data_IF_966892758154
#
_entry.id   IF_966892758154
#
_cell.length_a   1.000
_cell.length_b   1.000
_cell.length_c   1.000
_cell.angle_alpha   90.00
_cell.angle_beta   90.00
_cell.angle_gamma   90.00
#
_symmetry.space_group_name_H-M   'P 1'
#
loop_
_entity.id
_entity.type
_entity.pdbx_description
1 polymer ?
#
# COMPACT_ATOMS: atom_id res chain seq x y z
N UNK A 1 -54.20 19.58 -1.51
CA UNK A 1 -52.96 20.39 -1.36
C UNK A 1 -52.80 21.78 -1.75
N UNK A 2 -53.21 22.35 -2.63
CA UNK A 2 -52.89 23.51 -3.20
C UNK A 2 -53.77 24.96 -2.25
N UNK A 3 -54.29 24.43 -1.11
CA UNK A 3 -55.35 25.79 -0.51
C UNK A 3 -54.07 25.57 0.89
N UNK A 4 -53.24 24.94 1.35
CA UNK A 4 -52.25 25.39 2.09
C UNK A 4 -51.53 26.09 1.68
N UNK A 5 -50.96 26.17 0.17
CA UNK A 5 -49.75 26.63 0.20
C UNK A 5 -49.86 28.44 -0.40
N UNK A 6 -51.20 28.40 -0.47
CA UNK A 6 -51.91 30.09 -0.34
C UNK A 6 -51.75 30.57 0.97
N UNK A 7 -51.24 30.05 2.02
CA UNK A 7 -50.88 30.57 3.53
C UNK A 7 -49.73 31.18 3.43
N UNK A 8 -49.09 30.89 2.80
CA UNK A 8 -47.74 31.36 2.41
C UNK A 8 -47.20 32.61 2.19
N UNK A 9 -46.14 33.52 2.67
CA UNK A 9 -46.14 34.43 2.04
C UNK A 9 -45.24 34.20 1.10
N UNK A 10 -44.88 35.19 -0.03
CA UNK A 10 -44.23 34.62 -1.22
C UNK A 10 -42.30 34.28 -0.80
N UNK A 11 -42.20 35.42 0.27
CA UNK A 11 -40.81 35.22 0.57
C UNK A 11 -40.54 34.08 1.52
N UNK A 12 -41.86 33.50 2.23
CA UNK A 12 -41.50 32.42 3.01
C UNK A 12 -40.94 30.60 1.95
N UNK A 13 -42.12 31.13 1.01
CA UNK A 13 -41.75 29.48 -0.30
C UNK A 13 -39.93 30.10 -0.87
N UNK A 14 -39.64 31.40 -1.38
CA UNK A 14 -38.67 31.47 -1.55
C UNK A 14 -37.67 30.92 -1.06
N UNK A 15 -37.82 31.26 0.49
CA UNK A 15 -36.49 31.30 1.53
C UNK A 15 -36.35 29.86 1.98
N UNK A 16 -37.64 28.63 1.69
CA UNK A 16 -37.55 27.18 2.08
C UNK A 16 -36.93 26.48 0.34
N UNK A 17 -37.20 27.03 -0.75
CA UNK A 17 -36.94 27.11 -1.75
C UNK A 17 -34.94 27.05 -1.59
N UNK A 18 -34.38 28.34 -0.99
CA UNK A 18 -32.67 28.33 -1.39
C UNK A 18 -32.37 27.42 0.19
N UNK A 19 -33.18 27.19 1.22
CA UNK A 19 -32.66 26.59 2.30
C UNK A 19 -32.70 24.86 1.73
N UNK A 20 -33.68 24.31 0.97
CA UNK A 20 -33.66 23.47 0.34
C UNK A 20 -32.53 23.24 -0.72
N UNK A 21 -32.30 24.35 -1.55
CA UNK A 21 -31.17 23.98 -2.66
C UNK A 21 -30.14 24.05 -1.68
N UNK A 22 -29.54 24.75 -0.77
CA UNK A 22 -28.09 24.73 -0.10
C UNK A 22 -27.97 23.12 0.51
N UNK A 23 -28.71 22.68 1.31
CA UNK A 23 -29.36 21.66 2.29
C UNK A 23 -28.91 20.11 0.87
N UNK A 24 -29.48 20.67 -0.13
CA UNK A 24 -29.12 19.37 -1.53
C UNK A 24 -27.52 19.83 -2.07
N UNK A 25 -26.91 20.73 -1.54
CA UNK A 25 -25.95 20.62 -2.24
C UNK A 25 -25.05 20.29 -1.62
N UNK A 26 -25.14 20.41 -0.31
CA UNK A 26 -24.28 20.06 1.10
C UNK A 26 -23.97 18.06 1.31
N UNK A 27 -25.76 17.83 0.71
CA UNK A 27 -25.71 16.27 0.44
C UNK A 27 -24.94 15.64 -0.70
N UNK A 28 -25.18 16.43 -1.86
CA UNK A 28 -24.53 15.94 -2.80
C UNK A 28 -23.08 16.17 -3.14
N UNK A 29 -22.73 16.93 -2.54
CA UNK A 29 -20.81 17.87 -2.63
C UNK A 29 -20.84 17.64 -0.88
N UNK A 30 -20.94 16.52 0.18
CA UNK A 30 -20.50 17.18 1.29
C UNK A 30 -18.90 17.72 1.11
N UNK A 31 -18.66 18.62 2.33
CA UNK A 31 -17.20 19.80 2.29
C UNK A 31 -16.18 18.35 2.13
N UNK A 32 -15.12 18.38 1.64
CA UNK A 32 -14.07 18.10 1.80
C UNK A 32 -13.15 17.94 2.93
N UNK A 33 -12.85 16.81 3.34
CA UNK A 33 -12.35 16.85 5.28
C UNK A 33 -10.63 17.06 5.16
N UNK A 34 -9.92 17.31 5.92
CA UNK A 34 -8.40 17.64 5.70
C UNK A 34 -7.82 16.01 4.66
N UNK A 35 -8.27 15.25 5.22
CA UNK A 35 -8.12 13.87 4.78
C UNK A 35 -8.23 13.39 3.48
N UNK A 36 -9.37 14.16 2.69
CA UNK A 36 -9.71 13.96 1.50
C UNK A 36 -8.89 15.11 0.51
N UNK A 37 -8.33 15.95 1.08
CA UNK A 37 -7.09 16.86 0.57
C UNK A 37 -5.63 16.13 0.76
N UNK A 38 -5.50 15.42 1.30
CA UNK A 38 -4.54 14.79 1.48
C UNK A 38 -4.42 13.42 0.94
N UNK A 39 -5.39 12.83 0.73
CA UNK A 39 -5.52 11.76 -0.33
C UNK A 39 -5.02 11.78 -1.59
N UNK A 40 -5.98 13.33 -1.91
CA UNK A 40 -5.72 14.02 -3.59
C UNK A 40 -4.63 14.36 -3.30
N UNK A 41 -3.38 15.26 -2.59
CA UNK A 41 -2.16 15.02 -2.69
C UNK A 41 -1.50 14.23 -2.81
N UNK A 42 -1.68 12.93 -2.00
CA UNK A 42 -0.54 11.38 -2.12
C UNK A 42 -1.17 10.72 -3.84
N UNK A 43 -2.60 11.29 -4.38
CA UNK A 43 -2.74 10.64 -4.93
C UNK A 43 -1.97 11.41 -6.80
N UNK A 44 -2.10 12.65 -6.70
CA UNK A 44 -0.98 13.38 -7.70
C UNK A 44 0.59 12.86 -7.74
N UNK A 45 0.86 12.90 -6.35
CA UNK A 45 2.08 13.05 -6.19
C UNK A 45 2.59 11.23 -6.81
N UNK A 46 1.77 10.34 -6.96
CA UNK A 46 1.47 9.12 -6.95
C UNK A 46 0.68 8.44 -8.23
N UNK A 47 0.74 9.71 -9.26
CA UNK A 47 -0.06 9.62 -10.50
C UNK A 47 0.66 9.05 -11.45
N UNK A 48 2.31 9.01 -11.15
CA UNK A 48 3.27 8.63 -12.36
C UNK A 48 3.48 6.98 -12.04
N UNK A 49 3.38 6.70 -10.99
CA UNK A 49 3.91 5.25 -10.84
C UNK A 49 2.61 4.17 -9.83
N UNK A 50 2.02 4.70 -8.96
CA UNK A 50 0.17 3.84 -8.83
C UNK A 50 0.02 3.99 -9.47
N UNK A 51 -1.11 5.31 -9.48
CA UNK A 51 -2.35 5.44 -10.17
C UNK A 51 -2.05 5.67 -11.78
N UNK A 52 -3.10 5.88 -12.70
CA UNK A 52 -2.84 5.72 -14.21
C UNK A 52 -3.37 7.15 -14.46
N UNK A 53 -2.96 7.72 -15.60
CA UNK A 53 -3.72 9.01 -16.17
C UNK A 53 -4.62 8.24 -17.44
N UNK A 54 -3.74 7.28 -18.06
CA UNK A 54 -4.59 7.30 -19.43
C UNK A 54 -4.67 5.35 -19.14
N UNK A 55 -4.94 4.63 -20.70
CA UNK A 55 -5.02 3.43 -20.69
C UNK A 55 -3.72 2.88 -21.05
N UNK A 56 -3.66 1.73 -20.43
CA UNK A 56 -2.27 0.74 -20.05
C UNK A 56 -1.71 0.04 -18.91
N UNK A 57 -0.58 -0.24 -18.80
CA UNK A 57 -0.27 -0.59 -17.44
C UNK A 57 0.73 0.56 -16.53
N UNK A 58 0.54 1.00 -15.32
CA UNK A 58 1.16 1.81 -14.51
C UNK A 58 2.68 1.37 -14.52
N UNK A 59 3.35 2.88 -13.96
CA UNK A 59 4.95 2.22 -13.82
C UNK A 59 5.11 1.25 -12.69
N UNK A 60 4.36 1.01 -11.66
CA UNK A 60 4.39 0.12 -10.58
C UNK A 60 4.27 -1.48 -10.84
N UNK A 61 3.31 -1.89 -12.47
CA UNK A 61 2.54 -2.73 -12.53
C UNK A 61 4.12 -3.32 -13.79
N UNK A 62 4.84 -2.34 -14.42
CA UNK A 62 5.69 -2.95 -15.38
C UNK A 62 7.04 -2.91 -14.15
N UNK A 63 7.00 -2.27 -13.42
CA UNK A 63 8.55 -2.46 -12.59
C UNK A 63 8.36 -3.46 -11.58
N UNK A 64 7.17 -3.91 -11.17
CA UNK A 64 7.15 -5.53 -10.71
C UNK A 64 7.30 -6.42 -11.49
N UNK A 65 6.84 -6.50 -13.02
CA UNK A 65 6.87 -7.03 -13.72
C UNK A 65 8.17 -7.59 -14.49
N UNK A 66 9.17 -6.32 -14.82
CA UNK A 66 10.41 -6.36 -14.70
C UNK A 66 11.36 -6.93 -13.91
N UNK A 67 11.15 -6.42 -12.69
CA UNK A 67 11.48 -7.52 -11.07
C UNK A 67 11.42 -8.76 -11.32
N UNK A 68 10.14 -9.42 -11.52
CA UNK A 68 9.54 -11.02 -11.56
C UNK A 68 10.49 -11.64 -12.54
N UNK A 69 10.49 -10.77 -13.88
CA UNK A 69 11.83 -11.51 -14.68
C UNK A 69 12.97 -11.58 -14.47
N UNK A 70 13.39 -10.84 -13.95
CA UNK A 70 15.01 -11.07 -13.27
C UNK A 70 15.43 -11.47 -12.08
N UNK A 71 16.63 -12.68 -12.69
CA UNK A 71 17.02 -12.98 -11.03
C UNK A 71 18.57 -12.20 -11.02
N UNK A 72 19.00 -11.38 -11.30
CA UNK A 72 19.96 -10.55 -11.36
C UNK A 72 20.20 -9.37 -10.27
N UNK A 73 21.16 -9.58 -9.54
CA UNK A 73 21.31 -8.65 -8.33
C UNK A 73 20.94 -7.36 -9.21
N UNK A 74 20.03 -6.42 -8.75
CA UNK A 74 20.05 -5.32 -8.81
C UNK A 74 18.91 -4.88 -9.86
N UNK A 75 18.66 -6.17 -10.58
CA UNK A 75 17.44 -6.12 -11.35
C UNK A 75 15.79 -5.92 -10.93
N UNK A 76 15.82 -5.59 -9.70
CA UNK A 76 14.33 -4.90 -8.90
C UNK A 76 14.93 -3.31 -8.21
N UNK A 77 16.13 -2.66 -8.92
CA UNK A 77 16.44 -1.39 -8.48
C UNK A 77 15.44 -0.54 -8.79
N UNK A 78 15.20 -0.32 -9.91
CA UNK A 78 14.12 0.60 -10.63
C UNK A 78 12.90 0.61 -9.62
N UNK A 79 12.80 -0.79 -9.00
CA UNK A 79 11.39 -0.81 -8.12
C UNK A 79 11.37 -0.56 -6.68
N UNK A 80 12.55 -1.01 -6.60
CA UNK A 80 12.73 -0.57 -4.59
C UNK A 80 12.78 0.79 -4.59
N UNK A 81 13.33 1.83 -5.70
CA UNK A 81 13.63 3.17 -5.47
C UNK A 81 12.23 4.00 -5.65
N UNK A 82 11.35 3.66 -6.72
CA UNK A 82 10.10 4.06 -6.70
C UNK A 82 9.25 3.51 -5.03
N UNK A 83 9.79 3.04 -4.80
CA UNK A 83 8.52 2.36 -3.44
C UNK A 83 9.44 2.92 -1.82
N UNK A 84 10.79 3.45 -1.97
CA UNK A 84 11.33 4.20 -0.88
C UNK A 84 10.53 5.83 -1.30
N UNK A 85 10.46 6.37 -2.38
CA UNK A 85 9.16 7.60 -3.28
C UNK A 85 8.00 7.40 -2.34
N UNK A 86 7.54 6.13 -2.57
CA UNK A 86 6.02 5.55 -2.10
C UNK A 86 5.80 5.78 -0.35
N UNK A 87 7.14 5.63 0.03
CA UNK A 87 7.46 5.66 1.57
C UNK A 87 7.63 7.17 2.21
N UNK A 88 8.37 7.82 1.27
CA UNK A 88 8.35 9.14 1.78
C UNK A 88 6.77 9.90 1.71
N UNK A 89 6.75 9.62 0.40
CA UNK A 89 5.08 10.18 0.05
C UNK A 89 4.03 9.86 0.89
N UNK A 90 4.13 8.73 1.82
CA UNK A 90 3.13 8.05 3.16
C UNK A 90 4.01 8.78 4.29
N UNK A 91 5.00 8.88 4.77
CA UNK A 91 5.78 9.14 5.70
C UNK A 91 5.02 11.01 5.40
N UNK A 92 4.81 11.43 4.62
CA UNK A 92 4.46 13.04 4.55
C UNK A 92 2.78 13.54 4.86
N UNK A 93 1.93 12.35 5.01
CA UNK A 93 0.58 12.04 5.26
C UNK A 93 0.44 12.30 6.54
N UNK A 94 -0.80 12.60 7.16
CA UNK A 94 -1.12 13.04 8.49
C UNK A 94 -1.27 11.55 9.26
N UNK A 95 -0.81 11.11 10.50
CA UNK A 95 -1.41 9.83 10.91
C UNK A 95 -2.69 9.54 10.84
N UNK A 96 -3.71 10.63 11.01
CA UNK A 96 -4.78 10.60 11.36
C UNK A 96 -5.34 10.39 9.83
N UNK A 97 -5.13 10.64 8.62
CA UNK A 97 -5.34 10.72 7.18
C UNK A 97 -4.40 9.26 6.57
N UNK A 98 -3.59 8.67 7.15
CA UNK A 98 -3.01 7.61 6.61
C UNK A 98 -4.09 6.29 6.45
N UNK A 99 -4.41 5.89 7.47
CA UNK A 99 -5.95 5.11 7.17
C UNK A 99 -6.85 4.92 5.34
N UNK A 100 -6.81 6.56 5.26
CA UNK A 100 -7.67 6.77 4.14
C UNK A 100 -6.62 6.40 3.23
N UNK A 101 -5.40 6.58 3.16
CA UNK A 101 -4.57 6.45 1.83
C UNK A 101 -3.54 5.05 1.68
N UNK A 102 -3.78 4.24 2.63
CA UNK A 102 -3.00 2.89 2.69
C UNK A 102 -4.52 1.69 2.28
N UNK A 103 -5.37 2.44 2.82
CA UNK A 103 -7.34 1.34 2.49
C UNK A 103 -7.31 1.56 0.81
N UNK A 104 -6.76 2.64 0.00
CA UNK A 104 -6.71 2.53 -1.04
C UNK A 104 -6.69 1.36 -1.58
N UNK A 105 -6.94 0.58 -2.53
CA UNK A 105 -6.78 -1.15 -2.95
C UNK A 105 -5.20 -0.81 -3.87
N UNK A 106 -4.70 0.05 -4.72
CA UNK A 106 -3.77 0.17 -5.69
C UNK A 106 -2.48 0.32 -4.73
N UNK A 107 -2.91 1.03 -3.68
CA UNK A 107 -1.35 1.00 -2.39
C UNK A 107 -1.19 -0.01 -1.49
N UNK A 108 -2.27 -0.71 -0.83
CA UNK A 108 -2.67 -1.94 -0.30
C UNK A 108 -1.97 -3.65 -1.16
N UNK A 109 -2.30 -3.11 -2.58
CA UNK A 109 -2.12 -4.60 -3.40
C UNK A 109 -0.46 -4.50 -3.51
N UNK A 110 0.18 -2.69 -3.79
CA UNK A 110 1.41 -3.32 -4.28
C UNK A 110 2.12 -3.63 -2.89
N UNK A 111 1.77 -3.02 -1.80
CA UNK A 111 2.46 -3.04 -0.44
C UNK A 111 2.92 -4.13 0.19
N UNK A 112 1.65 -4.88 -0.22
CA UNK A 112 1.62 -6.65 -0.34
C UNK A 112 2.59 -7.64 -1.15
N UNK A 113 2.24 -6.76 -2.33
CA UNK A 113 3.34 -7.36 -3.80
C UNK A 113 4.95 -7.50 -3.87
N UNK A 114 4.98 -6.20 -2.77
CA UNK A 114 6.49 -5.73 -2.36
C UNK A 114 6.84 -6.95 -1.41
N UNK A 115 6.25 -7.23 -0.05
CA UNK A 115 6.47 -7.93 0.69
C UNK A 115 7.01 -9.85 -0.02
N UNK A 116 5.82 -9.87 -1.04
CA UNK A 116 6.11 -11.31 -1.71
C UNK A 116 7.77 -11.04 -2.48
N UNK A 117 7.50 -9.89 -3.25
CA UNK A 117 8.83 -9.77 -3.81
C UNK A 117 9.98 -9.70 -2.78
N UNK A 118 10.29 -9.36 -2.14
CA UNK A 118 11.62 -9.39 -1.52
C UNK A 118 11.68 -10.77 -0.43
N UNK A 119 10.74 -11.35 0.23
CA UNK A 119 10.71 -12.61 0.18
C UNK A 119 10.91 -13.72 -0.50
N UNK A 120 10.44 -13.58 -1.58
CA UNK A 120 10.89 -14.52 -2.48
C UNK A 120 12.43 -14.42 -3.65
N UNK A 121 12.86 -13.03 -3.74
CA UNK A 121 14.29 -12.79 -3.92
C UNK A 121 14.80 -13.51 -2.83
N UNK A 122 14.95 -12.83 -1.77
CA UNK A 122 15.57 -13.54 -0.58
C UNK A 122 15.63 -14.88 -0.72
N UNK A 123 14.15 -16.07 -0.88
CA UNK A 123 14.48 -17.18 -0.67
C UNK A 123 15.53 -17.82 -1.66
N UNK A 124 14.98 -17.31 -3.29
CA UNK A 124 15.55 -18.24 -4.41
C UNK A 124 16.55 -17.99 -4.16
N UNK A 125 17.65 -16.83 -3.69
CA UNK A 125 19.04 -17.26 -3.78
C UNK A 125 19.32 -18.18 -2.74
N UNK A 126 19.39 -17.94 -1.58
CA UNK A 126 19.13 -18.88 -0.74
C UNK A 126 19.47 -20.24 -0.87
N UNK A 127 18.55 -20.62 -1.65
CA UNK A 127 18.17 -22.05 -2.49
C UNK A 127 19.53 -22.76 -3.08
N UNK A 128 20.34 -22.27 -4.15
CA UNK A 128 21.25 -22.18 -4.74
C UNK A 128 22.50 -22.22 -3.77
N UNK A 129 22.79 -21.12 -3.02
CA UNK A 129 23.73 -20.97 -2.04
C UNK A 129 23.40 -21.36 -0.60
N UNK A 130 23.90 -22.36 -0.09
CA UNK A 130 23.42 -23.16 1.48
C UNK A 130 24.85 -22.16 2.61
N UNK A 131 25.58 -21.24 1.70
CA UNK A 131 26.50 -20.39 2.15
C UNK A 131 26.36 -19.32 2.51
N UNK A 132 24.78 -18.41 1.74
CA UNK A 132 24.59 -17.19 1.55
C UNK A 132 23.58 -16.66 2.86
N UNK A 133 23.86 -15.52 3.25
CA UNK A 133 23.05 -15.24 4.83
C UNK A 133 22.00 -14.99 4.00
N UNK A 134 20.56 -15.25 4.90
CA UNK A 134 19.16 -15.25 4.76
C UNK A 134 18.51 -14.02 4.21
N UNK A 135 19.85 -12.81 3.80
CA UNK A 135 19.09 -11.58 3.34
C UNK A 135 19.71 -11.57 1.50
N UNK A 136 19.94 -12.46 1.23
CA UNK A 136 20.21 -12.83 -0.53
C UNK A 136 21.50 -11.88 -0.71
N UNK A 137 21.01 -10.97 -1.67
CA UNK A 137 21.82 -9.70 -2.32
C UNK A 137 21.47 -8.75 -1.80
N UNK A 138 20.27 -8.61 -0.59
CA UNK A 138 20.13 -6.78 -0.19
C UNK A 138 20.60 -6.79 0.51
N UNK A 139 21.65 -5.27 0.15
CA UNK A 139 22.04 -4.54 1.29
C UNK A 139 21.48 -3.82 2.21
N UNK A 140 22.48 -3.22 2.71
CA UNK A 140 21.52 -2.21 4.29
C UNK A 140 20.46 -1.77 3.97
N UNK A 141 20.07 -1.12 2.53
CA UNK A 141 19.36 0.08 2.33
C UNK A 141 17.87 -0.81 2.32
N UNK A 142 17.99 -1.76 1.25
CA UNK A 142 17.13 -2.45 1.10
C UNK A 142 16.41 -3.76 2.14
N UNK A 143 17.50 -4.25 3.09
CA UNK A 143 17.09 -4.37 4.29
C UNK A 143 15.93 -3.30 4.91
N UNK A 144 16.72 -2.04 5.24
CA UNK A 144 15.77 -1.07 5.93
C UNK A 144 14.99 -0.85 5.37
N UNK A 145 14.61 -0.80 3.67
CA UNK A 145 12.69 -0.79 2.69
C UNK A 145 12.02 -1.80 3.57
N UNK A 146 12.78 -2.87 3.62
CA UNK A 146 11.58 -4.56 4.09
C UNK A 146 10.96 -4.17 5.47
N UNK A 147 12.34 -3.63 6.51
CA UNK A 147 11.89 -3.20 7.64
C UNK A 147 11.09 -2.16 7.73
N UNK A 148 11.01 -0.77 6.85
CA UNK A 148 9.58 -0.20 7.10
C UNK A 148 8.39 -0.39 6.46
N UNK A 149 8.55 -1.29 5.66
CA UNK A 149 7.25 -1.75 5.00
C UNK A 149 6.37 -2.97 6.01
N UNK A 150 7.10 -3.44 7.20
CA UNK A 150 6.96 -4.39 7.37
C UNK A 150 5.84 -3.91 9.02
N UNK A 151 7.05 -3.10 9.16
CA UNK A 151 6.68 -1.89 10.45
C UNK A 151 5.14 -1.51 9.98
N UNK A 152 4.76 -0.57 8.66
CA UNK A 152 3.88 0.32 8.29
C UNK A 152 2.71 -0.81 7.91
N UNK A 153 3.08 -1.77 7.83
CA UNK A 153 1.89 -3.50 7.39
C UNK A 153 1.19 -3.54 8.53
N UNK A 154 2.34 -3.99 9.69
CA UNK A 154 2.12 -4.35 10.64
C UNK A 154 1.10 -3.09 11.85
N UNK A 155 1.19 -2.30 11.39
CA UNK A 155 0.95 -0.79 12.16
C UNK A 155 -0.99 -1.04 11.45
N UNK A 156 -0.91 -0.62 10.07
CA UNK A 156 -2.10 -0.55 9.56
C UNK A 156 -3.24 -1.48 9.80
N UNK A 157 -2.73 -2.92 9.12
CA UNK A 157 -3.45 -4.34 9.00
C UNK A 157 -3.24 -5.22 10.09
N UNK A 158 -2.73 -4.56 11.04
CA UNK A 158 -2.52 -4.75 12.55
C UNK A 158 -1.78 -6.50 12.35
N UNK A 159 -1.71 -7.04 13.87
CA UNK A 159 -0.36 -7.86 13.57
C UNK A 159 -0.85 -9.62 12.81
N UNK A 160 -2.09 -10.01 13.27
CA UNK A 160 -2.67 -10.67 12.57
C UNK A 160 -3.00 -11.24 11.13
N UNK A 161 -3.26 -9.86 10.62
CA UNK A 161 -2.88 -10.29 8.76
C UNK A 161 -1.56 -10.33 8.53
N UNK A 162 -0.71 -9.50 9.17
CA UNK A 162 0.69 -9.70 8.53
C UNK A 162 1.14 -11.53 9.15
N UNK A 163 0.44 -11.91 10.32
CA UNK A 163 0.98 -13.22 10.48
C UNK A 163 0.29 -13.86 9.31
N UNK A 164 -0.83 -14.17 9.56
CA UNK A 164 -1.45 -14.98 8.44
C UNK A 164 -1.01 -14.82 6.84
N UNK A 165 -0.56 -13.56 6.40
CA UNK A 165 0.03 -13.50 5.31
C UNK A 165 1.62 -14.31 5.04
N UNK A 166 2.14 -13.87 6.55
CA UNK A 166 3.24 -14.49 6.74
C UNK A 166 3.40 -16.13 6.30
N UNK A 167 2.24 -16.48 7.19
CA UNK A 167 2.20 -18.55 7.39
C UNK A 167 1.81 -18.67 5.63
N UNK A 168 0.98 -17.81 4.81
CA UNK A 168 0.62 -18.39 3.29
C UNK A 168 2.32 -18.57 2.49
N UNK A 169 2.89 -17.52 3.10
CA UNK A 169 4.08 -17.50 1.70
C UNK A 169 5.09 -18.59 2.81
N UNK A 170 5.18 -19.03 4.39
CA UNK A 170 5.88 -19.97 4.45
C UNK A 170 5.84 -21.37 3.74
N UNK A 171 4.58 -21.50 4.22
CA UNK A 171 3.90 -22.49 3.75
C UNK A 171 4.22 -22.73 1.97
N UNK A 172 4.31 -21.37 1.23
CA UNK A 172 4.54 -21.62 -0.31
C UNK A 172 5.70 -22.37 -0.25
N UNK A 173 6.52 -21.87 0.11
CA UNK A 173 8.54 -22.36 0.55
C UNK A 173 8.69 -23.49 0.91
N UNK A 174 7.68 -24.07 2.01
CA UNK A 174 7.96 -25.45 2.58
C UNK A 174 7.64 -26.05 1.67
N UNK A 175 6.79 -25.95 1.09
CA UNK A 175 5.85 -27.17 0.37
C UNK A 175 6.86 -27.53 -1.26
N UNK A 176 7.00 -25.89 -1.72
CA UNK A 176 7.81 -26.50 -2.92
C UNK A 176 9.00 -26.95 -2.68
N UNK A 177 9.52 -26.93 -1.76
CA UNK A 177 11.39 -27.57 -1.26
C UNK A 177 11.10 -28.69 -0.29
N UNK A 178 9.70 -29.22 -0.04
CA UNK A 178 9.73 -30.32 0.78
C UNK A 178 10.27 -30.39 2.21
N UNK A 179 10.66 -28.94 2.32
CA UNK A 179 11.11 -28.79 4.02
C UNK A 179 10.27 -28.75 5.28
N UNK A 180 10.82 -28.40 6.35
CA UNK A 180 10.26 -28.02 7.93
C UNK A 180 9.99 -26.55 7.74
N UNK A 181 8.46 -26.18 8.65
CA UNK A 181 8.17 -24.74 8.68
C UNK A 181 9.05 -24.24 9.24
N UNK A 182 9.98 -24.66 10.62
CA UNK A 182 11.01 -24.26 11.17
C UNK A 182 12.18 -24.00 10.50
N UNK A 183 12.51 -24.76 9.14
CA UNK A 183 13.80 -24.54 8.43
C UNK A 183 13.40 -23.64 7.78
N UNK A 184 11.94 -23.29 6.61
CA UNK A 184 11.34 -22.60 6.25
C UNK A 184 11.64 -20.93 7.13
N UNK A 185 11.08 -20.96 8.14
CA UNK A 185 11.40 -19.77 9.07
C UNK A 185 12.31 -19.32 8.74
N UNK A 186 13.37 -20.40 9.07
CA UNK A 186 15.02 -20.04 9.58
C UNK A 186 15.91 -19.31 8.30
N UNK A 187 14.86 -19.85 7.10
CA UNK A 187 16.04 -19.20 5.67
C UNK A 187 15.02 -18.07 4.97
N UNK A 188 13.93 -17.68 5.99
CA UNK A 188 12.85 -16.42 5.15
C UNK A 188 13.73 -15.46 5.70
N UNK A 189 13.23 -14.04 4.51
CA UNK A 189 13.55 -12.71 5.21
C UNK A 189 12.81 -12.32 6.18
N UNK A 190 11.32 -12.88 6.93
CA UNK A 190 10.90 -12.75 7.94
C UNK A 190 11.66 -13.02 9.09
N UNK A 191 12.17 -13.72 9.44
CA UNK A 191 13.14 -13.93 10.61
C UNK A 191 14.64 -12.64 10.81
N UNK A 192 14.48 -12.00 9.68
CA UNK A 192 15.87 -11.01 10.44
C UNK A 192 14.97 -9.81 11.31
N UNK A 193 15.73 -9.58 12.19
CA UNK A 193 15.48 -8.63 13.14
C UNK A 193 15.39 -6.85 12.44
N UNK A 194 14.55 -6.60 12.94
CA UNK A 194 14.75 -5.29 11.96
C UNK A 194 15.23 -4.14 12.72
N UNK A 195 15.37 -4.74 13.98
CA UNK A 195 16.41 -3.10 14.97
C UNK A 195 17.39 -3.08 14.58
N UNK A 196 18.33 -3.90 13.76
CA UNK A 196 19.61 -3.40 12.85
C UNK A 196 19.53 -2.85 12.32
N UNK A 197 18.37 -2.62 11.34
CA UNK A 197 18.25 -1.87 10.15
C UNK A 197 17.59 -0.58 10.43
N UNK A 198 17.18 0.04 11.36
CA UNK A 198 15.96 1.38 11.90
C UNK A 198 16.81 2.15 12.11
#
# INVERSE_FOLDING_TARGET
MESWLRRFSVYTIASVIIVIGVFLIVILNPPKTICDAQVEKFKEAQKTFLFKKEAGKTKSVRAVELCKHTSAPGGCYELFMKVRELFDDLDAVDEKCLENVVGIPEVKNLLWEMVHIFVKLAWIENRENRFLKRTGWFDAADLNLFCRLKRRLQLYYGSPSWEAQRENYLQEFSQSEKISRKEAWNRSLFAIDCMRYL
#
